data_IF_228170093964
#
_entry.id   IF_228170093964
#
_cell.length_a   1.000
_cell.length_b   1.000
_cell.length_c   1.000
_cell.angle_alpha   90.00
_cell.angle_beta   90.00
_cell.angle_gamma   90.00
#
_symmetry.space_group_name_H-M   'P 1'
#
loop_
_entity.id
_entity.type
_entity.pdbx_description
1 polymer ?
#
# COMPACT_ATOMS: atom_id res chain seq x y z
N UNK A 1 -0.52 2.71 27.42
CA UNK A 1 -0.16 1.82 27.77
C UNK A 1 1.63 1.88 27.99
N UNK A 2 1.47 0.53 28.96
CA UNK A 2 3.20 1.27 29.74
C UNK A 2 3.94 -0.28 29.31
N UNK A 3 4.86 0.62 28.30
CA UNK A 3 6.04 -0.59 28.00
C UNK A 3 7.04 0.34 29.38
N UNK A 4 7.28 -0.43 29.87
CA UNK A 4 8.34 -0.71 31.28
C UNK A 4 9.79 0.60 30.58
N UNK A 5 9.71 1.55 30.74
CA UNK A 5 11.26 2.02 30.74
C UNK A 5 12.27 1.59 31.71
N UNK A 6 13.25 0.97 31.28
CA UNK A 6 14.05 0.67 31.83
C UNK A 6 15.22 1.43 31.99
N UNK A 7 15.65 2.66 32.93
CA UNK A 7 16.44 2.74 33.95
C UNK A 7 18.16 3.13 32.89
N UNK A 8 18.46 4.49 32.79
CA UNK A 8 19.83 4.76 32.29
C UNK A 8 20.61 3.82 33.26
N UNK A 9 22.21 3.97 32.27
CA UNK A 9 23.48 3.97 33.06
C UNK A 9 24.61 4.52 31.99
N UNK A 10 24.63 6.01 32.06
CA UNK A 10 26.15 6.60 31.77
C UNK A 10 27.35 5.62 31.65
N UNK A 11 27.93 5.27 30.77
CA UNK A 11 29.30 5.38 30.92
C UNK A 11 29.98 5.56 29.27
N UNK A 12 31.11 6.65 29.98
CA UNK A 12 32.09 7.43 28.96
C UNK A 12 33.10 6.37 28.20
N UNK A 13 33.53 6.71 27.07
CA UNK A 13 34.51 6.67 26.21
C UNK A 13 35.51 5.66 26.41
N UNK A 14 36.29 4.91 25.85
CA UNK A 14 37.58 4.71 25.48
C UNK A 14 37.36 4.01 24.01
N UNK A 15 38.26 4.81 23.36
CA UNK A 15 38.80 4.24 21.85
C UNK A 15 39.89 3.64 22.12
N UNK A 16 40.01 1.99 21.80
CA UNK A 16 41.21 0.97 21.76
C UNK A 16 41.29 0.68 20.17
N UNK A 17 42.51 0.87 19.81
CA UNK A 17 42.74 0.70 18.60
C UNK A 17 43.27 -0.66 18.77
N UNK A 18 42.71 -2.04 18.24
CA UNK A 18 43.58 -3.25 17.59
C UNK A 18 42.35 -4.04 16.67
N UNK A 19 43.71 -3.36 15.34
CA UNK A 19 43.15 -4.44 13.65
C UNK A 19 43.45 -5.78 14.36
N UNK A 20 42.64 -6.31 13.83
CA UNK A 20 43.06 -7.83 13.19
C UNK A 20 42.39 -8.10 12.39
N UNK A 21 43.57 -8.53 11.00
CA UNK A 21 43.58 -9.36 9.53
C UNK A 21 42.02 -10.00 9.68
N UNK A 22 41.52 -9.74 8.49
CA UNK A 22 40.46 -10.20 7.82
C UNK A 22 40.53 -10.21 6.43
N UNK A 23 41.47 -11.01 5.88
CA UNK A 23 41.30 -10.98 4.69
C UNK A 23 39.66 -11.24 4.20
N UNK A 24 39.30 -10.60 4.15
CA UNK A 24 37.41 -10.74 3.12
C UNK A 24 38.13 -10.17 1.70
N UNK A 25 37.64 -10.86 0.73
CA UNK A 25 37.81 -10.42 -0.67
C UNK A 25 36.99 -9.24 -1.06
N UNK A 26 37.85 -8.19 -0.72
CA UNK A 26 37.27 -6.84 -1.44
C UNK A 26 37.08 -6.94 -2.78
N UNK A 27 35.70 -7.25 -3.20
CA UNK A 27 35.29 -7.23 -4.58
C UNK A 27 35.60 -5.92 -4.83
N UNK A 28 36.21 -5.27 -5.43
CA UNK A 28 36.71 -3.74 -6.06
C UNK A 28 35.99 -3.92 -7.07
N UNK A 29 34.20 -3.36 -6.85
CA UNK A 29 33.85 -3.28 -8.25
C UNK A 29 34.31 -1.73 -9.27
N UNK A 30 34.46 -2.38 -9.64
CA UNK A 30 35.29 -0.68 -10.72
C UNK A 30 34.25 -0.45 -11.73
N UNK A 31 33.84 1.10 -11.34
CA UNK A 31 32.95 1.65 -12.12
C UNK A 31 33.37 2.22 -13.37
N UNK A 32 33.01 1.32 -14.23
CA UNK A 32 33.22 2.04 -15.38
C UNK A 32 33.42 3.28 -15.84
N UNK A 33 34.02 4.21 -16.21
CA UNK A 33 33.78 5.57 -16.83
C UNK A 33 33.20 5.46 -17.61
N UNK A 34 31.43 5.26 -17.26
CA UNK A 34 30.47 5.63 -18.92
C UNK A 34 30.39 6.97 -18.59
N UNK A 35 30.42 7.57 -19.74
CA UNK A 35 30.05 8.95 -20.53
C UNK A 35 28.67 8.89 -20.00
N UNK A 36 28.24 8.36 -21.02
CA UNK A 36 26.15 8.42 -20.90
C UNK A 36 25.35 8.12 -19.79
N UNK A 37 24.74 8.74 -19.60
CA UNK A 37 24.30 8.74 -17.91
C UNK A 37 23.08 8.16 -17.50
N UNK A 38 22.46 7.58 -19.45
CA UNK A 38 20.99 6.13 -19.36
C UNK A 38 22.11 5.17 -18.89
N UNK A 39 23.68 4.85 -19.39
CA UNK A 39 24.28 3.73 -19.44
C UNK A 39 24.75 3.78 -17.84
N UNK A 40 24.94 4.61 -16.77
CA UNK A 40 25.65 4.55 -15.73
C UNK A 40 24.39 4.28 -14.89
N UNK A 41 23.06 4.93 -15.53
CA UNK A 41 21.40 4.59 -14.20
C UNK A 41 21.12 3.25 -14.45
N UNK A 42 21.22 2.63 -15.60
CA UNK A 42 21.07 1.26 -16.06
C UNK A 42 22.45 0.06 -15.35
N UNK A 43 23.47 0.44 -15.61
CA UNK A 43 24.94 -0.03 -14.43
C UNK A 43 23.87 0.18 -13.23
N UNK A 44 23.97 1.21 -12.46
CA UNK A 44 23.92 1.34 -10.85
C UNK A 44 22.47 0.62 -10.88
N UNK A 45 21.37 0.51 -11.42
CA UNK A 45 20.28 -0.32 -10.93
C UNK A 45 20.80 -1.98 -11.16
N UNK A 46 21.17 -2.48 -11.96
CA UNK A 46 22.03 -3.68 -12.40
C UNK A 46 22.64 -3.51 -10.74
N UNK A 47 23.75 -3.03 -10.62
CA UNK A 47 24.52 -3.14 -9.32
C UNK A 47 24.02 -3.61 -8.17
N UNK A 48 22.69 -2.47 -7.84
CA UNK A 48 21.25 -2.74 -6.93
C UNK A 48 20.90 -4.01 -6.62
N UNK A 49 20.51 -4.62 -7.81
CA UNK A 49 19.93 -5.75 -7.91
C UNK A 49 20.78 -7.04 -7.64
N UNK A 50 22.41 -6.91 -8.05
CA UNK A 50 23.28 -7.69 -7.89
C UNK A 50 23.40 -8.02 -6.59
N UNK A 51 23.49 -6.49 -5.80
CA UNK A 51 23.84 -6.70 -4.32
C UNK A 51 22.72 -7.35 -3.72
N UNK A 52 21.58 -7.62 -3.89
CA UNK A 52 20.63 -8.24 -3.79
C UNK A 52 21.08 -10.11 -3.82
N UNK A 53 21.80 -10.30 -4.33
CA UNK A 53 22.47 -11.68 -4.54
C UNK A 53 23.94 -12.05 -3.27
N UNK A 54 24.23 -10.95 -2.92
CA UNK A 54 25.46 -10.86 -1.56
C UNK A 54 25.05 -10.96 -0.49
N UNK A 55 23.79 -11.06 -0.08
CA UNK A 55 22.80 -11.57 1.09
C UNK A 55 23.79 -12.89 1.57
N UNK A 56 24.02 -13.14 2.77
CA UNK A 56 24.66 -14.67 3.42
C UNK A 56 23.61 -15.68 3.20
N UNK A 57 22.16 -15.44 2.92
CA UNK A 57 20.75 -16.41 2.91
C UNK A 57 21.16 -16.90 1.91
N UNK A 58 20.94 -18.29 1.46
CA UNK A 58 21.46 -18.96 0.16
C UNK A 58 19.60 -18.47 -0.55
N UNK A 59 19.81 -18.11 -1.50
CA UNK A 59 18.70 -17.44 -2.24
C UNK A 59 17.05 -18.73 -1.87
N UNK A 60 17.74 -19.69 -2.28
CA UNK A 60 16.52 -21.36 -2.02
C UNK A 60 15.94 -20.81 -0.73
N UNK A 61 16.80 -20.36 0.16
CA UNK A 61 16.08 -20.41 1.81
C UNK A 61 15.04 -19.04 1.97
N UNK A 62 15.89 -17.98 1.29
CA UNK A 62 15.09 -16.64 1.25
C UNK A 62 13.80 -16.92 0.41
N UNK A 63 13.65 -17.18 -1.08
CA UNK A 63 12.60 -17.56 -1.67
C UNK A 63 11.15 -18.72 -0.58
N UNK A 64 12.38 -19.77 -0.28
CA UNK A 64 11.15 -20.24 0.41
C UNK A 64 10.37 -20.04 2.06
N UNK A 65 11.07 -18.82 2.36
CA UNK A 65 10.68 -18.52 3.65
C UNK A 65 9.23 -16.87 3.23
N UNK A 66 9.68 -16.23 1.64
CA UNK A 66 8.54 -15.60 1.17
C UNK A 66 7.25 -16.69 0.89
N UNK A 67 7.58 -17.34 0.32
CA UNK A 67 6.74 -18.72 -0.39
C UNK A 67 6.23 -18.94 1.08
N UNK A 68 6.63 -19.26 1.95
CA UNK A 68 5.67 -19.96 3.01
C UNK A 68 5.02 -19.21 4.06
N UNK A 69 5.62 -17.57 3.61
CA UNK A 69 4.94 -16.74 4.82
C UNK A 69 3.78 -16.25 3.61
N UNK A 70 3.70 -15.91 2.63
CA UNK A 70 2.76 -15.87 1.58
C UNK A 70 1.56 -16.71 2.02
N UNK A 71 2.51 -18.36 1.52
CA UNK A 71 1.11 -19.76 1.85
C UNK A 71 0.14 -19.32 2.87
N UNK A 72 0.86 -19.14 4.02
CA UNK A 72 0.41 -18.54 5.57
C UNK A 72 -0.48 -17.92 5.38
N UNK A 73 -0.52 -16.84 4.81
CA UNK A 73 -0.80 -15.21 4.99
C UNK A 73 -2.22 -15.45 4.23
N UNK A 74 -2.08 -16.54 2.54
CA UNK A 74 -3.02 -16.76 1.54
C UNK A 74 -4.09 -18.05 1.90
N UNK A 75 -3.34 -18.72 2.97
CA UNK A 75 -4.35 -19.95 3.18
C UNK A 75 -4.49 -20.19 4.30
N UNK A 76 -4.85 -19.57 5.27
CA UNK A 76 -4.84 -19.06 7.18
C UNK A 76 -6.17 -19.71 7.34
N UNK A 77 -6.34 -21.19 7.99
CA UNK A 77 -7.27 -21.38 8.73
C UNK A 77 -6.79 -22.30 9.81
N UNK A 78 -7.20 -21.70 10.92
CA UNK A 78 -6.17 -21.89 12.53
C UNK A 78 -5.94 -23.71 12.91
N UNK A 79 -4.81 -23.96 13.32
CA UNK A 79 -4.01 -25.01 13.18
C UNK A 79 -2.87 -25.23 13.93
N UNK A 80 -1.74 -25.48 15.68
CA UNK A 80 -2.29 -26.44 16.75
C UNK A 80 -0.95 -25.94 17.28
N UNK A 81 -1.38 -26.38 18.80
CA UNK A 81 -0.66 -25.79 20.10
C UNK A 81 0.75 -27.13 20.35
N UNK A 82 1.29 -27.62 19.38
CA UNK A 82 2.47 -28.73 19.89
C UNK A 82 4.17 -28.70 19.48
N UNK A 83 4.22 -28.17 18.40
CA UNK A 83 5.39 -27.74 18.21
C UNK A 83 5.77 -26.73 17.48
N UNK A 84 5.95 -25.38 17.57
CA UNK A 84 5.96 -24.05 16.37
C UNK A 84 7.53 -23.56 16.44
N UNK A 85 8.36 -24.55 16.79
CA UNK A 85 10.03 -23.76 16.88
C UNK A 85 10.54 -24.47 15.74
N UNK A 86 10.77 -23.90 14.81
CA UNK A 86 12.22 -23.13 13.87
C UNK A 86 12.22 -22.35 13.17
N UNK A 87 11.86 -20.94 13.68
CA UNK A 87 11.71 -19.79 12.69
C UNK A 87 12.76 -18.62 12.57
N UNK A 88 14.44 -19.29 12.50
CA UNK A 88 15.74 -18.07 13.03
C UNK A 88 16.38 -18.09 11.57
N UNK A 89 15.63 -16.55 11.13
CA UNK A 89 15.95 -16.17 9.54
C UNK A 89 16.32 -14.38 10.38
N UNK A 90 17.56 -13.85 10.28
CA UNK A 90 17.91 -12.26 10.06
C UNK A 90 18.18 -11.63 8.95
N UNK A 91 17.40 -10.94 8.76
CA UNK A 91 17.53 -10.28 7.65
C UNK A 91 18.87 -8.93 8.11
N UNK A 92 19.64 -8.81 7.07
CA UNK A 92 20.53 -7.73 7.17
C UNK A 92 19.83 -6.45 7.09
N UNK A 93 21.00 -5.47 8.30
CA UNK A 93 20.73 -4.82 8.56
C UNK A 93 20.75 -3.58 7.15
N UNK A 94 20.62 -3.56 6.07
CA UNK A 94 21.13 -2.05 5.13
C UNK A 94 19.99 -2.31 3.98
N UNK A 95 18.49 -3.05 4.26
CA UNK A 95 17.40 -3.03 3.76
C UNK A 95 16.71 -1.89 3.55
N UNK A 96 16.83 -1.38 4.20
CA UNK A 96 16.23 0.72 4.18
C UNK A 96 16.78 1.22 3.31
N UNK A 97 18.35 1.08 2.70
CA UNK A 97 18.56 1.78 1.79
C UNK A 97 18.20 1.61 0.51
N UNK A 98 17.78 0.62 0.77
CA UNK A 98 17.50 -0.54 -1.14
C UNK A 98 16.07 0.03 -0.87
N UNK A 99 15.15 0.05 -0.40
CA UNK A 99 13.79 0.28 -0.56
C UNK A 99 13.69 2.00 -0.80
N UNK A 100 14.31 2.21 0.04
CA UNK A 100 14.37 3.97 -0.34
C UNK A 100 14.73 4.36 -1.56
N UNK A 101 15.87 3.27 -2.19
CA UNK A 101 16.80 4.17 -3.55
C UNK A 101 16.33 4.01 -4.95
N UNK A 102 14.73 3.41 -4.79
CA UNK A 102 14.21 4.18 -6.20
C UNK A 102 13.73 5.79 -6.27
N UNK A 103 13.44 6.39 -4.85
CA UNK A 103 13.11 7.55 -4.50
C UNK A 103 14.27 8.40 -4.68
N UNK A 104 15.90 8.09 -5.17
CA UNK A 104 16.53 8.93 -4.72
C UNK A 104 17.22 10.26 -4.47
N UNK A 105 16.40 10.01 -3.07
CA UNK A 105 16.47 11.36 -2.01
C UNK A 105 16.73 10.32 -0.99
N UNK A 106 18.28 11.35 -0.34
CA UNK A 106 18.98 10.89 0.60
C UNK A 106 17.96 11.44 1.63
N UNK A 107 16.92 12.86 2.03
CA UNK A 107 16.20 12.90 2.48
C UNK A 107 14.58 12.55 2.52
N UNK A 108 14.41 11.55 2.07
CA UNK A 108 13.28 11.35 1.90
C UNK A 108 12.58 10.68 2.96
N UNK A 109 12.63 10.23 4.05
CA UNK A 109 12.09 9.92 5.32
C UNK A 109 11.81 11.31 6.12
N UNK A 110 12.68 12.76 5.72
CA UNK A 110 12.49 13.41 6.29
C UNK A 110 11.23 14.59 5.42
N UNK A 111 11.61 14.34 4.03
CA UNK A 111 10.40 14.70 3.18
C UNK A 111 8.85 14.24 3.48
N UNK A 112 9.18 12.98 3.79
CA UNK A 112 7.51 12.74 4.47
C UNK A 112 7.01 12.68 5.25
N UNK A 113 7.89 13.17 6.19
CA UNK A 113 7.86 13.26 7.51
C UNK A 113 6.63 15.06 7.15
N UNK A 114 7.57 15.56 6.95
CA UNK A 114 7.59 17.05 6.74
C UNK A 114 5.89 17.12 6.11
N UNK A 115 5.65 16.27 4.82
CA UNK A 115 4.47 16.36 4.05
C UNK A 115 3.14 16.00 4.90
N UNK A 116 3.37 14.79 5.93
CA UNK A 116 2.43 14.15 6.89
C UNK A 116 2.24 15.58 7.91
N UNK A 117 3.29 15.93 8.93
CA UNK A 117 2.79 17.28 9.29
C UNK A 117 1.68 18.29 8.77
N UNK A 118 2.20 18.64 7.79
CA UNK A 118 1.05 19.64 6.71
C UNK A 118 -0.37 19.13 6.50
N UNK A 119 -0.80 17.42 6.71
CA UNK A 119 -1.67 17.11 6.54
C UNK A 119 -2.59 16.80 7.73
N UNK A 120 -1.40 16.63 8.76
CA UNK A 120 -2.09 16.02 9.96
C UNK A 120 -3.39 16.90 10.72
N UNK A 121 -3.42 18.44 10.75
CA UNK A 121 -4.34 19.07 11.31
C UNK A 121 -5.85 18.49 10.57
N UNK A 122 -5.61 18.35 9.24
CA UNK A 122 -7.18 17.81 8.71
C UNK A 122 -7.62 16.56 9.40
N UNK A 123 -6.36 15.33 9.50
CA UNK A 123 -6.33 14.00 9.79
C UNK A 123 -6.94 14.31 11.33
N UNK A 124 -6.23 15.17 12.27
CA UNK A 124 -7.04 15.18 13.86
C UNK A 124 -8.29 16.04 13.98
N UNK A 125 -8.77 16.36 12.64
CA UNK A 125 -10.14 16.68 12.95
C UNK A 125 -11.20 15.90 12.29
N UNK A 126 -10.63 15.00 11.26
CA UNK A 126 -11.17 13.95 10.98
C UNK A 126 -11.61 12.70 12.35
N UNK A 127 -10.24 12.55 12.91
CA UNK A 127 -9.98 11.38 14.03
C UNK A 127 -11.12 12.25 15.14
N UNK A 128 -11.38 13.23 15.71
CA UNK A 128 -11.67 14.36 16.65
C UNK A 128 -13.16 13.97 16.39
N UNK A 129 -13.94 13.95 15.16
CA UNK A 129 -15.28 13.69 14.78
C UNK A 129 -15.64 12.32 14.41
N UNK A 130 -15.28 11.20 14.27
CA UNK A 130 -15.20 10.00 13.95
C UNK A 130 -15.32 9.58 15.45
N UNK A 131 -14.19 9.77 16.44
CA UNK A 131 -14.54 9.41 17.87
C UNK A 131 -15.47 10.09 18.23
N UNK A 132 -15.75 11.22 18.37
CA UNK A 132 -16.95 11.37 18.72
C UNK A 132 -18.77 10.69 18.21
N UNK A 133 -18.57 10.96 16.80
CA UNK A 133 -19.72 9.97 16.26
C UNK A 133 -19.62 8.14 16.37
N UNK A 134 -18.51 7.41 16.87
CA UNK A 134 -18.38 6.29 17.04
C UNK A 134 -19.01 6.91 19.21
N UNK A 135 -18.36 7.60 19.91
CA UNK A 135 -18.86 7.55 21.05
C UNK A 135 -20.16 7.57 21.70
N UNK A 136 -20.79 8.45 20.44
CA UNK A 136 -22.61 8.68 20.93
C UNK A 136 -23.64 7.29 20.10
N UNK A 137 -22.60 6.35 19.43
CA UNK A 137 -22.85 4.87 19.45
C UNK A 137 -22.62 4.12 20.47
N UNK A 138 -21.35 3.84 20.49
CA UNK A 138 -20.58 3.07 21.63
C UNK A 138 -20.73 3.19 23.63
N UNK A 139 -20.91 4.26 23.42
CA UNK A 139 -21.37 5.26 24.81
C UNK A 139 -19.37 5.34 25.43
N UNK A 140 -20.23 6.58 26.55
CA UNK A 140 -18.53 6.99 27.38
C UNK A 140 -18.03 5.94 27.74
N UNK A 141 -18.14 4.86 28.36
CA UNK A 141 -17.54 3.77 28.90
C UNK A 141 -16.92 3.01 28.10
N UNK A 142 -17.13 3.02 26.93
CA UNK A 142 -16.10 1.83 26.15
C UNK A 142 -15.21 3.20 25.17
N UNK A 143 -15.63 4.56 24.89
CA UNK A 143 -14.87 5.43 24.34
C UNK A 143 -14.80 7.13 25.02
N UNK A 144 -13.05 7.35 25.48
CA UNK A 144 -13.22 8.52 26.35
C UNK A 144 -13.10 9.36 25.17
N UNK A 145 -13.28 10.52 25.55
CA UNK A 145 -13.45 11.74 25.09
C UNK A 145 -11.72 12.25 24.12
N UNK A 146 -10.60 11.47 24.66
CA UNK A 146 -9.16 11.95 24.38
C UNK A 146 -8.97 10.71 24.03
N UNK A 147 -9.55 9.55 24.07
CA UNK A 147 -8.95 7.80 23.85
C UNK A 147 -8.22 8.00 22.28
N UNK A 148 -7.29 7.08 22.22
CA UNK A 148 -7.09 6.53 20.88
C UNK A 148 -8.36 5.69 20.66
N UNK A 149 -8.89 5.42 18.79
CA UNK A 149 -9.87 5.17 18.34
C UNK A 149 -9.47 3.22 18.48
N UNK A 150 -10.10 2.79 19.22
CA UNK A 150 -10.02 1.01 19.45
C UNK A 150 -9.79 0.61 17.96
N UNK A 151 -8.70 -0.29 17.46
CA UNK A 151 -8.66 -0.82 16.00
C UNK A 151 -10.07 -1.34 15.44
N UNK A 152 -10.47 -2.29 16.11
CA UNK A 152 -11.68 -3.36 15.50
C UNK A 152 -13.12 -2.40 15.25
N UNK A 153 -12.88 -1.32 15.23
CA UNK A 153 -14.63 -0.60 15.12
C UNK A 153 -15.00 0.32 13.96
N UNK A 154 -12.90 0.59 12.99
CA UNK A 154 -12.78 0.95 12.23
C UNK A 154 -13.18 0.70 10.86
N UNK A 155 -14.44 0.13 10.65
CA UNK A 155 -15.00 -0.94 9.42
C UNK A 155 -13.70 -1.67 8.79
N UNK A 156 -12.38 -2.02 8.84
CA UNK A 156 -11.82 -2.66 8.01
C UNK A 156 -10.30 -3.58 9.06
N UNK A 157 -10.15 -4.40 8.89
CA UNK A 157 -9.10 -5.49 9.76
C UNK A 157 -7.97 -4.36 10.14
N UNK A 158 -7.48 -3.58 9.17
CA UNK A 158 -6.07 -3.24 10.04
C UNK A 158 -6.17 -1.80 10.19
N UNK A 159 -7.87 -1.64 10.26
CA UNK A 159 -8.33 0.08 9.91
C UNK A 159 -7.68 1.39 9.23
N UNK A 160 -7.35 0.43 8.28
CA UNK A 160 -6.77 1.52 6.81
C UNK A 160 -7.38 2.57 6.15
N UNK A 161 -8.56 1.74 6.03
CA UNK A 161 -9.85 2.99 4.90
C UNK A 161 -10.66 3.01 6.24
N UNK A 162 -12.04 3.45 6.66
CA UNK A 162 -12.75 3.77 7.72
C UNK A 162 -13.71 3.85 6.96
N UNK A 163 -14.02 3.83 5.61
CA UNK A 163 -15.34 4.09 4.46
C UNK A 163 -16.36 3.84 5.37
N UNK A 164 -16.19 1.98 5.51
CA UNK A 164 -16.99 0.96 5.92
C UNK A 164 -17.87 1.66 7.33
N UNK A 165 -17.59 2.41 8.02
CA UNK A 165 -18.07 3.21 9.21
C UNK A 165 -19.23 4.55 8.76
N UNK A 166 -19.04 4.73 6.81
CA UNK A 166 -19.96 6.08 6.69
C UNK A 166 -21.24 5.97 7.07
N UNK A 167 -22.06 5.33 7.19
CA UNK A 167 -23.45 5.29 7.81
C UNK A 167 -23.37 5.44 9.04
N UNK A 168 -22.76 5.44 9.75
CA UNK A 168 -22.94 5.72 11.52
C UNK A 168 -22.06 7.19 11.23
N UNK A 169 -21.48 7.40 10.25
CA UNK A 169 -20.29 9.03 11.04
C UNK A 169 -21.28 9.81 10.07
N UNK A 170 -22.03 9.69 8.77
CA UNK A 170 -22.15 10.36 8.05
C UNK A 170 -22.86 11.91 8.94
N UNK A 171 -22.46 13.04 8.10
CA UNK A 171 -22.95 14.15 8.47
C UNK A 171 -24.02 14.54 8.64
N UNK A 172 -24.56 14.54 7.04
CA UNK A 172 -25.95 14.97 6.83
C UNK A 172 -26.56 13.33 6.49
N UNK A 173 -27.39 13.00 7.49
CA UNK A 173 -28.10 11.38 6.82
C UNK A 173 -29.05 12.02 5.73
N UNK A 174 -29.09 10.91 4.76
CA UNK A 174 -30.46 10.93 3.53
C UNK A 174 -29.64 11.37 2.51
N UNK A 175 -28.14 12.56 2.40
CA UNK A 175 -27.76 12.71 1.21
C UNK A 175 -26.08 12.52 0.95
N UNK A 176 -27.00 11.43 0.10
CA UNK A 176 -25.96 10.17 -0.56
C UNK A 176 -25.68 10.67 -2.18
N UNK A 177 -24.53 10.27 -2.69
CA UNK A 177 -24.22 10.41 -3.62
C UNK A 177 -24.46 9.03 -4.17
N UNK A 178 -25.83 8.89 -4.84
CA UNK A 178 -25.95 7.73 -5.34
C UNK A 178 -25.45 6.44 -5.75
N UNK A 179 -25.16 5.25 -5.51
CA UNK A 179 -23.97 4.35 -6.20
C UNK A 179 -24.88 4.10 -7.67
N UNK A 180 -23.57 4.11 -8.57
CA UNK A 180 -24.69 3.79 -9.95
C UNK A 180 -24.53 2.52 -10.55
N UNK A 181 -24.15 1.53 -9.20
CA UNK A 181 -23.94 0.07 -9.67
C UNK A 181 -25.63 -0.37 -10.27
N UNK A 182 -26.76 -0.11 -9.41
CA UNK A 182 -27.67 -0.37 -10.27
C UNK A 182 -27.95 0.09 -10.95
N UNK A 183 -27.77 0.94 -11.88
CA UNK A 183 -27.83 1.91 -13.50
C UNK A 183 -27.02 0.75 -14.15
N UNK A 184 -25.75 0.41 -13.85
CA UNK A 184 -25.23 -0.48 -14.77
C UNK A 184 -25.53 -1.79 -14.69
N UNK A 185 -25.84 -2.41 -13.89
CA UNK A 185 -27.21 -3.74 -13.95
C UNK A 185 -27.84 -3.24 -15.02
N UNK A 186 -28.94 -2.56 -14.55
CA UNK A 186 -30.23 -2.13 -15.25
C UNK A 186 -30.16 -1.83 -16.86
N UNK A 187 -28.85 -1.29 -17.49
CA UNK A 187 -28.24 -0.75 -18.45
C UNK A 187 -27.54 -2.19 -19.11
N UNK A 188 -27.35 -3.00 -18.77
CA UNK A 188 -26.78 -4.46 -19.28
C UNK A 188 -25.43 -4.47 -19.28
N UNK A 189 -24.49 -3.47 -18.01
CA UNK A 189 -23.15 -3.78 -18.58
C UNK A 189 -22.58 -4.89 -17.91
N UNK A 190 -21.56 -5.00 -18.90
CA UNK A 190 -20.74 -6.66 -17.94
C UNK A 190 -19.07 -5.87 -17.67
N UNK A 191 -18.51 -6.91 -17.22
CA UNK A 191 -16.95 -6.72 -17.42
C UNK A 191 -15.95 -6.21 -18.67
N UNK A 192 -16.73 -6.58 -19.80
CA UNK A 192 -16.34 -6.10 -20.97
C UNK A 192 -16.59 -4.94 -21.51
N UNK A 193 -17.85 -4.82 -21.07
CA UNK A 193 -18.77 -3.14 -21.46
C UNK A 193 -17.82 -2.61 -20.81
N UNK A 194 -17.31 -2.75 -18.90
CA UNK A 194 -16.71 -1.83 -18.45
C UNK A 194 -15.21 -1.80 -18.57
N UNK A 195 -14.63 -2.44 -19.16
CA UNK A 195 -13.28 -2.76 -19.86
C UNK A 195 -13.34 -1.69 -21.36
N UNK A 196 -14.18 -1.58 -22.18
CA UNK A 196 -14.71 -0.85 -23.48
C UNK A 196 -14.67 0.74 -22.82
N UNK A 197 -15.32 0.72 -21.68
CA UNK A 197 -15.53 2.64 -21.55
C UNK A 197 -14.60 2.57 -20.53
N UNK A 198 -13.57 2.10 -20.14
CA UNK A 198 -12.03 2.47 -19.85
C UNK A 198 -11.07 2.65 -20.78
N UNK A 199 -10.90 1.75 -21.95
CA UNK A 199 -10.10 2.05 -23.17
C UNK A 199 -10.54 3.53 -24.02
N UNK A 200 -12.03 4.10 -23.83
CA UNK A 200 -12.57 4.80 -24.81
C UNK A 200 -12.43 6.27 -23.97
N UNK A 201 -12.02 6.36 -22.29
CA UNK A 201 -11.55 6.87 -21.35
C UNK A 201 -10.17 7.42 -22.01
N UNK A 202 -9.55 6.37 -22.06
CA UNK A 202 -7.97 7.00 -22.26
C UNK A 202 -7.63 7.44 -24.20
N UNK A 203 -8.80 6.78 -25.03
CA UNK A 203 -9.16 7.25 -26.19
C UNK A 203 -9.21 9.02 -26.43
N UNK A 204 -10.27 9.18 -25.26
CA UNK A 204 -11.03 10.54 -25.29
C UNK A 204 -9.51 11.48 -24.77
N UNK A 205 -9.09 11.27 -24.16
CA UNK A 205 -7.39 11.62 -23.84
C UNK A 205 -6.38 11.49 -25.15
N UNK A 206 -6.53 10.98 -26.33
CA UNK A 206 -5.84 11.25 -27.21
C UNK A 206 -4.37 10.23 -27.09
N UNK A 207 -5.08 9.10 -25.83
CA UNK A 207 -3.81 8.08 -25.48
C UNK A 207 -4.00 6.89 -26.54
N UNK A 208 -3.00 5.69 -26.77
CA UNK A 208 -3.06 4.85 -27.59
C UNK A 208 -4.49 3.62 -27.38
N UNK A 209 -5.27 3.36 -28.01
CA UNK A 209 -5.97 2.43 -27.73
C UNK A 209 -5.65 1.27 -27.48
N UNK A 210 -6.61 0.06 -26.48
CA UNK A 210 -5.66 -1.03 -25.84
C UNK A 210 -5.42 -2.61 -26.92
N UNK A 211 -4.61 -2.68 -26.93
CA UNK A 211 -3.91 -3.88 -27.87
C UNK A 211 -4.88 -4.99 -27.98
N UNK A 212 -5.66 -5.39 -28.82
CA UNK A 212 -6.88 -6.69 -28.67
C UNK A 212 -6.07 -7.85 -27.49
N UNK A 213 -4.62 -7.88 -27.63
CA UNK A 213 -4.59 -9.39 -27.00
C UNK A 213 -4.64 -8.60 -25.31
N UNK A 214 -4.17 -7.41 -24.61
CA UNK A 214 -4.89 -7.19 -23.31
C UNK A 214 -6.41 -7.93 -23.05
N UNK A 215 -7.18 -7.17 -23.63
CA UNK A 215 -8.59 -7.41 -23.61
C UNK A 215 -8.87 -9.51 -23.75
N UNK A 216 -8.22 -9.81 -24.60
CA UNK A 216 -7.95 -11.18 -24.52
C UNK A 216 -7.67 -12.18 -23.75
N UNK A 217 -6.25 -11.70 -23.51
CA UNK A 217 -5.69 -12.51 -22.22
C UNK A 217 -5.58 -12.35 -21.03
N UNK A 218 -6.31 -11.25 -20.66
CA UNK A 218 -6.50 -10.50 -18.93
C UNK A 218 -7.58 -11.49 -18.66
N UNK A 219 -7.78 -11.36 -17.13
CA UNK A 219 -8.47 -12.08 -16.42
C UNK A 219 -9.30 -10.99 -15.88
N UNK A 220 -10.44 -11.36 -16.48
CA UNK A 220 -11.52 -9.95 -16.25
C UNK A 220 -12.22 -10.12 -14.84
N UNK A 221 -12.83 -11.59 -15.32
CA UNK A 221 -13.71 -12.95 -14.80
C UNK A 221 -13.13 -13.97 -13.97
N UNK A 222 -13.41 -14.38 -13.05
CA UNK A 222 -13.03 -15.30 -12.04
C UNK A 222 -14.10 -16.50 -12.57
N UNK A 223 -13.00 -17.64 -13.38
CA UNK A 223 -12.92 -18.74 -14.00
C UNK A 223 -13.93 -19.85 -12.87
N UNK A 224 -15.11 -20.52 -13.62
CA UNK A 224 -15.67 -21.34 -13.01
C UNK A 224 -14.54 -22.51 -12.51
N UNK A 225 -14.88 -22.91 -10.95
CA UNK A 225 -13.98 -24.14 -10.52
C UNK A 225 -12.39 -23.88 -10.78
N UNK A 226 -11.91 -22.65 -10.87
CA UNK A 226 -10.24 -22.08 -10.15
C UNK A 226 -10.28 -21.27 -9.53
N UNK A 227 -9.60 -21.94 -8.29
CA UNK A 227 -9.11 -20.51 -7.67
C UNK A 227 -8.07 -19.76 -7.96
N UNK A 228 -8.52 -18.48 -7.94
CA UNK A 228 -7.65 -17.52 -8.60
C UNK A 228 -7.62 -16.42 -7.32
N UNK A 229 -6.50 -15.89 -7.67
CA UNK A 229 -6.02 -14.15 -6.71
C UNK A 229 -6.80 -13.07 -7.60
N UNK A 230 -7.75 -12.93 -7.08
CA UNK A 230 -8.93 -11.57 -7.11
C UNK A 230 -8.55 -10.27 -7.08
N UNK A 231 -7.52 -10.26 -6.31
CA UNK A 231 -6.72 -8.86 -5.12
C UNK A 231 -6.54 -8.27 -7.29
N UNK A 232 -7.17 -7.16 -7.56
CA UNK A 232 -6.48 -6.26 -8.72
C UNK A 232 -5.26 -5.71 -9.10
N UNK A 233 -4.43 -5.92 -10.30
CA UNK A 233 -3.21 -5.95 -10.78
C UNK A 233 -3.26 -6.13 -12.02
N UNK A 234 -1.95 -4.76 -12.58
CA UNK A 234 -1.48 -4.84 -13.86
C UNK A 234 -0.20 -5.51 -14.28
N UNK A 235 -0.21 -6.36 -15.19
CA UNK A 235 0.92 -6.98 -15.60
C UNK A 235 1.69 -6.31 -17.10
N UNK A 236 3.22 -6.15 -17.17
CA UNK A 236 4.24 -5.77 -18.05
C UNK A 236 4.52 -7.30 -18.35
N UNK A 237 4.24 -8.44 -19.74
CA UNK A 237 4.99 -9.72 -19.51
C UNK A 237 6.81 -9.23 -20.18
N UNK A 238 7.50 -8.02 -20.40
CA UNK A 238 8.33 -7.45 -20.50
C UNK A 238 9.00 -7.62 -22.17
N UNK A 239 8.24 -8.05 -23.17
CA UNK A 239 8.29 -7.93 -24.32
C UNK A 239 7.65 -7.31 -24.96
N UNK A 240 7.12 -5.88 -24.62
CA UNK A 240 6.80 -5.01 -25.33
C UNK A 240 5.75 -4.97 -26.07
N UNK A 241 4.91 -5.82 -25.75
CA UNK A 241 3.61 -6.30 -26.68
C UNK A 241 2.36 -7.06 -25.98
N UNK A 242 2.54 -7.97 -25.07
CA UNK A 242 2.22 -8.13 -23.73
C UNK A 242 1.97 -7.68 -22.85
N UNK A 243 0.56 -7.24 -22.48
CA UNK A 243 0.04 -6.76 -21.03
C UNK A 243 -0.94 -7.01 -20.82
N UNK A 244 -1.56 -7.23 -19.90
CA UNK A 244 -2.66 -8.28 -18.65
C UNK A 244 -3.21 -7.59 -17.25
N UNK A 245 -4.61 -7.26 -17.71
CA UNK A 245 -5.07 -7.13 -16.35
C UNK A 245 -5.68 -8.57 -15.23
N UNK A 246 -5.50 -8.53 -14.50
CA UNK A 246 -6.04 -9.41 -13.62
C UNK A 246 -6.32 -9.55 -12.24
N UNK A 247 -8.38 -9.17 -12.43
CA UNK A 247 -9.02 -8.55 -11.48
C UNK A 247 -10.34 -9.50 -11.67
N UNK A 248 -11.35 -10.12 -10.38
CA UNK A 248 -12.63 -10.64 -10.86
C UNK A 248 -13.17 -9.55 -10.61
N UNK A 249 -13.43 -8.94 -12.10
CA UNK A 249 -14.56 -7.74 -12.12
C UNK A 249 -16.20 -7.98 -11.98
N UNK A 250 -16.74 -7.13 -10.59
CA UNK A 250 -18.39 -7.44 -10.77
C UNK A 250 -18.84 -6.09 -11.56
N UNK A 251 -20.28 -5.92 -11.85
CA UNK A 251 -21.01 -4.65 -11.95
C UNK A 251 -20.97 -3.84 -11.20
N UNK A 252 -19.99 -3.27 -11.19
CA UNK A 252 -20.32 -2.38 -9.58
C UNK A 252 -19.66 -0.86 -9.99
N UNK A 253 -19.92 0.03 -9.41
CA UNK A 253 -19.18 1.43 -9.73
C UNK A 253 -17.67 1.45 -9.19
N UNK A 254 -17.39 0.60 -8.12
CA UNK A 254 -15.78 0.42 -7.80
C UNK A 254 -15.69 0.10 -8.49
N UNK A 255 -15.82 -1.07 -9.16
CA UNK A 255 -14.95 -2.31 -9.98
C UNK A 255 -14.57 -1.23 -11.21
N UNK A 256 -15.65 -1.19 -11.83
CA UNK A 256 -15.46 0.42 -13.11
C UNK A 256 -14.08 1.19 -12.82
N UNK A 257 -14.03 1.81 -11.31
CA UNK A 257 -13.45 2.68 -11.12
C UNK A 257 -11.73 2.51 -10.94
N UNK A 258 -11.87 1.30 -10.56
CA UNK A 258 -11.00 0.16 -10.34
C UNK A 258 -9.91 -0.26 -11.80
N UNK A 259 -11.03 -1.00 -12.59
CA UNK A 259 -10.71 -1.14 -13.87
C UNK A 259 -9.93 -0.16 -14.74
N UNK A 260 -10.78 1.24 -14.40
CA UNK A 260 -9.45 2.72 -14.98
C UNK A 260 -8.10 2.77 -14.36
N UNK A 261 -7.89 2.47 -13.11
CA UNK A 261 -6.83 2.71 -12.45
C UNK A 261 -6.30 1.39 -12.84
N UNK A 262 -6.50 -0.14 -12.99
CA UNK A 262 -5.74 -0.64 -13.40
C UNK A 262 -5.36 -0.78 -14.98
N UNK A 263 -6.30 -0.20 -15.68
CA UNK A 263 -5.42 0.65 -17.08
C UNK A 263 -4.75 1.22 -17.46
N UNK A 264 -5.01 2.11 -16.32
CA UNK A 264 -3.64 3.31 -16.67
C UNK A 264 -2.50 2.59 -16.31
N UNK A 265 -2.14 1.97 -15.55
CA UNK A 265 -0.94 1.13 -15.52
C UNK A 265 -0.44 0.51 -16.31
N UNK A 266 -1.02 -0.01 -17.37
CA UNK A 266 -1.71 -0.64 -18.75
C UNK A 266 -0.94 0.49 -19.87
N UNK A 267 -1.18 1.42 -19.97
CA UNK A 267 -1.13 2.35 -20.51
C UNK A 267 0.57 3.42 -20.69
N UNK A 268 0.53 3.27 -19.30
CA UNK A 268 1.96 4.12 -18.65
C UNK A 268 3.38 2.58 -19.44
N UNK A 269 2.78 1.05 -19.22
CA UNK A 269 3.90 0.44 -19.83
C UNK A 269 3.84 0.53 -21.26
N UNK A 270 2.73 0.65 -21.77
CA UNK A 270 2.97 1.02 -23.36
C UNK A 270 3.59 2.06 -23.79
N UNK A 271 3.16 3.23 -22.83
CA UNK A 271 4.24 4.32 -23.26
C UNK A 271 5.85 4.14 -22.94
N UNK A 272 6.18 3.46 -22.04
CA UNK A 272 7.77 3.31 -21.73
C UNK A 272 8.23 2.21 -22.39
N UNK A 273 6.82 1.29 -23.24
CA UNK A 273 7.88 -0.07 -23.80
C UNK A 273 8.87 0.37 -24.43
N UNK A 274 9.58 1.58 -25.07
CA UNK A 274 10.24 1.39 -26.15
C UNK A 274 11.66 2.20 -25.45
N UNK A 275 12.06 2.44 -24.27
CA UNK A 275 12.98 2.14 -23.55
C UNK A 275 13.70 1.28 -22.70
N UNK A 276 14.72 1.28 -23.01
CA UNK A 276 15.93 -0.12 -22.11
C UNK A 276 15.28 -1.07 -21.27
N UNK A 277 15.13 -2.02 -20.90
CA UNK A 277 14.54 -2.58 -19.68
C UNK A 277 14.57 -2.35 -18.51
N UNK A 278 15.59 -1.86 -18.06
CA UNK A 278 16.04 -1.22 -17.00
C UNK A 278 15.67 0.50 -16.61
N UNK A 279 14.78 0.84 -17.57
CA UNK A 279 14.03 2.39 -17.95
C UNK A 279 12.47 2.05 -17.67
N UNK A 280 11.99 0.33 -17.69
CA UNK A 280 10.47 0.45 -18.19
C UNK A 280 9.96 0.04 -16.66
N UNK A 281 9.89 1.08 -16.01
CA UNK A 281 9.39 1.57 -14.75
C UNK A 281 8.86 2.81 -14.70
N UNK A 282 7.91 3.35 -13.55
CA UNK A 282 8.03 4.87 -12.70
C UNK A 282 8.84 5.22 -12.92
N UNK A 283 9.12 7.05 -12.86
CA UNK A 283 10.46 7.93 -12.51
C UNK A 283 10.37 7.34 -11.04
N UNK A 284 9.36 7.01 -10.13
CA UNK A 284 9.79 6.44 -8.64
C UNK A 284 8.69 5.64 -8.28
N UNK A 285 8.39 4.60 -7.68
CA UNK A 285 7.40 3.65 -7.18
C UNK A 285 5.92 4.27 -6.86
N UNK A 286 5.53 5.51 -6.63
CA UNK A 286 4.96 6.68 -6.36
C UNK A 286 3.99 6.99 -7.46
N UNK A 287 4.94 7.25 -8.26
CA UNK A 287 4.40 7.72 -9.61
C UNK A 287 3.61 7.10 -10.46
N UNK A 288 3.83 5.68 -10.53
CA UNK A 288 2.52 4.71 -10.84
C UNK A 288 1.45 4.59 -10.40
N UNK A 289 1.49 4.50 -8.74
CA UNK A 289 0.01 4.20 -8.19
C UNK A 289 -0.36 5.88 -8.31
N UNK A 290 0.18 6.81 -8.06
CA UNK A 290 -0.31 8.36 -8.50
C UNK A 290 -1.19 8.44 -9.26
N UNK A 291 -0.77 8.27 -10.55
CA UNK A 291 -1.96 8.34 -12.16
C UNK A 291 -2.84 7.75 -11.92
N UNK A 292 -2.80 6.22 -11.12
CA UNK A 292 -3.96 5.65 -11.87
C UNK A 292 -5.12 6.38 -11.04
N UNK A 293 -4.72 6.68 -9.36
CA UNK A 293 -5.16 6.99 -8.61
C UNK A 293 -6.01 8.72 -8.59
N UNK A 294 -5.30 9.58 -9.67
CA UNK A 294 -5.62 10.72 -10.21
C UNK A 294 -6.44 10.35 -10.96
N UNK A 295 -6.54 9.23 -12.31
CA UNK A 295 -7.63 9.18 -13.22
C UNK A 295 -8.66 8.20 -12.60
N UNK A 296 -8.74 7.58 -11.34
CA UNK A 296 -9.76 6.79 -10.59
C UNK A 296 -10.54 7.75 -9.71
N UNK A 297 -10.38 8.90 -9.40
CA UNK A 297 -10.70 10.12 -8.88
C UNK A 297 -11.88 10.77 -9.75
N UNK A 298 -11.16 10.81 -11.08
CA UNK A 298 -11.69 11.31 -11.88
C UNK A 298 -12.74 10.59 -12.62
N UNK A 299 -12.64 9.55 -12.91
CA UNK A 299 -13.73 8.95 -13.66
C UNK A 299 -14.77 8.74 -12.36
N UNK A 300 -14.22 8.36 -11.23
CA UNK A 300 -15.54 8.41 -9.75
C UNK A 300 -16.29 9.82 -9.76
N UNK A 301 -15.80 10.85 -10.72
CA UNK A 301 -16.90 12.03 -10.25
C UNK A 301 -17.97 11.74 -10.60
N UNK A 302 -19.07 12.42 -10.04
CA UNK A 302 -20.49 12.54 -10.06
C UNK A 302 -20.78 13.22 -11.86
N UNK A 303 -19.69 14.09 -12.00
CA UNK A 303 -20.19 14.87 -13.52
C UNK A 303 -19.07 13.62 -14.31
N UNK A 304 -18.44 12.65 -14.50
CA UNK A 304 -18.18 11.79 -15.32
C UNK A 304 -19.53 10.65 -15.52
N UNK A 305 -19.80 10.62 -13.98
CA UNK A 305 -21.16 9.19 -14.44
C UNK A 305 -21.99 9.87 -14.96
N UNK A 306 -22.39 10.90 -15.27
CA UNK A 306 -23.42 11.79 -15.59
C UNK A 306 -22.97 11.68 -17.56
N UNK A 307 -21.48 11.64 -17.82
CA UNK A 307 -21.39 11.59 -19.16
C UNK A 307 -21.28 10.62 -19.65
N UNK A 308 -21.63 8.93 -18.79
CA UNK A 308 -22.23 8.19 -19.14
C UNK A 308 -23.51 7.60 -18.92
N UNK A 309 -24.33 8.29 -18.45
CA UNK A 309 -25.68 8.10 -18.32
C UNK A 309 -25.80 7.49 -17.36
N UNK A 310 -24.97 7.02 -16.39
CA UNK A 310 -25.60 6.53 -15.53
C UNK A 310 -25.85 7.28 -14.29
N UNK A 311 -25.70 8.31 -13.93
CA UNK A 311 -26.47 9.64 -13.20
C UNK A 311 -27.33 10.25 -13.63
N UNK A 312 -28.22 10.85 -13.23
CA UNK A 312 -29.57 11.64 -14.27
C UNK A 312 -29.89 13.17 -13.29
N UNK A 313 -28.61 12.86 -12.78
CA UNK A 313 -28.66 14.72 -12.18
C UNK A 313 -27.75 14.53 -10.88
N UNK A 314 -26.82 15.99 -10.59
CA UNK A 314 -25.86 15.76 -9.48
C UNK A 314 -26.61 17.11 -8.57
N UNK A 315 -26.69 16.33 -7.23
CA UNK A 315 -27.00 17.97 -6.62
C UNK A 315 -25.73 18.23 -5.74
N UNK A 316 -25.72 19.50 -6.58
CA UNK A 316 -24.24 20.03 -6.28
C UNK A 316 -24.94 20.95 -4.81
N UNK A 317 -25.30 20.51 -4.16
CA UNK A 317 -25.86 21.15 -2.45
C UNK A 317 -24.29 20.92 -1.44
N UNK A 318 -24.59 22.23 -0.35
CA UNK A 318 -23.33 21.70 0.62
C UNK A 318 -23.97 20.54 1.06
N UNK A 319 -24.74 19.57 1.50
CA UNK A 319 -25.13 18.53 2.15
C UNK A 319 -24.24 17.37 1.69
N UNK A 320 -24.67 17.51 0.27
CA UNK A 320 -24.21 16.14 -0.66
C UNK A 320 -22.53 16.36 -0.79
N UNK A 321 -21.81 17.40 -0.98
CA UNK A 321 -20.52 17.47 -1.19
C UNK A 321 -19.87 17.47 0.06
N UNK A 322 -20.47 17.77 1.48
CA UNK A 322 -19.69 17.11 2.31
C UNK A 322 -19.56 16.17 2.28
N UNK A 323 -20.57 15.43 2.82
CA UNK A 323 -20.74 14.02 2.48
C UNK A 323 -19.75 13.10 1.46
N UNK A 324 -19.73 13.52 0.44
CA UNK A 324 -18.69 13.29 -0.35
C UNK A 324 -17.19 13.40 -0.12
N UNK A 325 -16.48 14.51 0.16
CA UNK A 325 -15.36 15.08 0.61
C UNK A 325 -15.67 13.74 1.94
N UNK A 326 -16.20 14.16 2.74
CA UNK A 326 -16.20 13.18 4.15
C UNK A 326 -15.93 11.36 3.44
N UNK A 327 -16.57 10.94 2.82
CA UNK A 327 -16.45 9.57 2.12
C UNK A 327 -15.33 9.22 1.91
N UNK A 328 -14.31 10.22 0.98
CA UNK A 328 -13.24 10.45 0.42
C UNK A 328 -12.08 10.43 1.43
N UNK A 329 -12.19 11.19 2.71
CA UNK A 329 -11.47 11.89 3.83
C UNK A 329 -11.22 10.53 4.50
N UNK A 330 -12.40 9.60 4.74
CA UNK A 330 -12.49 8.07 5.38
C UNK A 330 -11.84 7.60 5.22
N UNK A 331 -11.04 7.21 3.36
CA UNK A 331 -10.47 6.62 2.80
C UNK A 331 -9.02 7.01 2.65
N UNK A 332 -8.97 8.16 2.60
CA UNK A 332 -7.40 8.58 1.88
C UNK A 332 -6.53 9.25 3.63
N UNK A 333 -6.93 9.60 4.20
CA UNK A 333 -6.27 10.22 5.59
C UNK A 333 -5.68 9.20 6.19
N UNK A 334 -7.09 8.32 7.29
CA UNK A 334 -6.41 7.13 7.53
C UNK A 334 -5.61 5.80 6.83
N UNK A 335 -5.79 6.36 5.55
CA UNK A 335 -4.71 5.67 4.83
C UNK A 335 -3.38 6.10 5.15
N UNK A 336 -2.95 7.09 4.61
CA UNK A 336 -1.86 7.96 4.93
C UNK A 336 -1.30 7.49 6.64
N UNK A 337 -2.26 8.13 7.25
CA UNK A 337 -1.71 7.83 8.71
C UNK A 337 -1.07 5.93 8.77
N UNK A 338 -1.95 5.17 8.36
CA UNK A 338 -1.47 3.65 8.49
C UNK A 338 -0.13 3.32 7.81
N UNK A 339 0.05 3.80 6.23
CA UNK A 339 1.17 4.06 5.61
C UNK A 339 2.18 3.89 5.98
N UNK A 340 2.41 5.60 6.41
CA UNK A 340 3.51 5.82 7.16
C UNK A 340 3.69 5.37 8.67
N UNK A 341 3.13 5.17 9.11
CA UNK A 341 3.16 4.08 10.65
C UNK A 341 3.66 2.52 10.69
N UNK A 342 3.11 2.29 9.12
CA UNK A 342 3.68 0.62 8.97
C UNK A 342 5.34 0.72 8.59
N UNK A 343 5.64 1.87 7.28
CA UNK A 343 6.89 1.83 7.02
C UNK A 343 8.09 2.29 7.66
N UNK A 344 7.50 3.71 8.85
CA UNK A 344 8.38 3.93 9.54
C UNK A 344 8.87 2.77 10.67
N UNK A 345 7.85 1.65 11.03
CA UNK A 345 7.76 0.30 11.70
C UNK A 345 9.01 -0.21 11.03
N UNK A 346 8.85 -0.38 9.69
CA UNK A 346 9.57 -1.39 9.04
C UNK A 346 10.99 -0.86 8.66
N UNK A 347 10.98 0.72 8.59
CA UNK A 347 12.24 1.46 8.39
C UNK A 347 13.41 1.28 9.88
N UNK A 348 13.10 1.17 10.72
CA UNK A 348 13.80 1.23 12.00
C UNK A 348 13.60 -0.70 12.30
N UNK A 349 13.18 -1.51 11.96
CA UNK A 349 13.09 -2.54 11.96
C UNK A 349 14.71 -3.50 11.17
N UNK A 350 14.28 -2.63 10.02
CA UNK A 350 15.40 -3.31 9.26
C UNK A 350 16.49 -2.26 9.25
N UNK A 351 16.64 -1.08 10.02
CA UNK A 351 17.93 -0.18 10.64
C UNK A 351 18.27 -1.19 11.57
N UNK A 352 18.05 -1.81 12.16
CA UNK A 352 18.46 -3.01 13.49
C UNK A 352 17.56 -1.86 15.12
N UNK A 353 17.09 -0.55 14.88
CA UNK A 353 16.76 0.52 15.86
C UNK A 353 15.54 -0.44 16.69
N UNK A 354 15.21 -1.63 16.23
CA UNK A 354 14.03 -2.05 16.87
C UNK A 354 14.43 -3.68 17.20
N UNK A 355 14.28 -4.31 17.85
CA UNK A 355 14.87 -5.52 18.26
C UNK A 355 13.63 -6.86 17.80
N UNK A 356 13.58 -7.90 18.11
CA UNK A 356 12.72 -8.88 17.73
C UNK A 356 11.73 -8.93 19.31
N UNK A 357 12.82 -8.47 20.60
CA UNK A 357 11.74 -8.38 21.86
C UNK A 357 11.17 -7.44 22.01
N UNK A 358 10.63 -6.55 20.74
CA UNK A 358 9.85 -5.47 20.90
C UNK A 358 9.17 -5.43 19.48
N UNK A 359 8.82 -5.50 18.31
CA UNK A 359 8.16 -6.05 17.57
C UNK A 359 6.97 -4.90 17.38
N UNK A 360 6.54 -5.97 18.51
CA UNK A 360 4.64 -5.63 18.51
C UNK A 360 4.81 -4.36 19.72
N UNK A 361 5.10 -3.93 20.40
CA UNK A 361 5.23 -3.20 21.49
C UNK A 361 5.71 -1.63 20.29
N UNK A 362 6.56 -1.79 19.94
CA UNK A 362 6.72 -0.58 18.50
C UNK A 362 5.72 -0.35 17.58
N UNK A 363 5.29 -1.28 17.27
CA UNK A 363 4.23 -1.40 16.26
C UNK A 363 2.75 -0.57 16.55
N UNK A 364 2.23 -1.34 17.64
CA UNK A 364 1.76 -0.43 18.69
C UNK A 364 1.87 0.96 18.65
N UNK A 365 3.20 1.42 19.26
CA UNK A 365 3.47 2.80 19.67
C UNK A 365 3.49 3.49 18.53
N UNK A 366 3.67 3.54 16.88
CA UNK A 366 3.43 4.17 15.85
C UNK A 366 2.33 4.08 15.46
N UNK A 367 1.43 2.68 15.46
CA UNK A 367 0.27 2.92 15.73
C UNK A 367 -1.05 4.04 16.03
N UNK A 368 -0.40 4.59 17.86
CA UNK A 368 -0.63 4.79 18.17
C UNK A 368 -0.36 6.95 18.03
N UNK A 369 1.05 6.90 17.83
CA UNK A 369 1.67 8.41 17.96
C UNK A 369 1.42 8.88 16.14
N UNK A 370 1.42 8.04 15.17
CA UNK A 370 0.77 8.26 14.17
C UNK A 370 -0.70 8.62 13.95
N UNK A 371 -1.40 7.22 13.96
CA UNK A 371 -2.83 7.16 13.65
C UNK A 371 -3.97 7.04 14.50
N UNK A 372 -3.07 7.41 16.16
CA UNK A 372 -4.17 7.86 17.42
C UNK A 372 -4.94 6.57 17.29
N UNK A 373 -4.58 5.42 16.92
CA UNK A 373 -5.56 3.72 17.21
C UNK A 373 -5.17 2.94 18.22
N UNK A 374 -5.53 2.40 18.81
CA UNK A 374 -5.59 1.32 19.78
C UNK A 374 -5.34 0.13 19.45
N UNK A 375 -4.95 -1.05 20.28
CA UNK A 375 -5.53 -2.18 20.07
C UNK A 375 -6.16 -2.48 20.54
N UNK A 376 -7.55 -3.31 21.17
CA UNK A 376 -8.83 -2.99 21.61
C UNK A 376 -8.52 -4.28 22.29
N UNK A 377 -7.44 -5.19 22.62
CA UNK A 377 -7.35 -6.13 23.79
C UNK A 377 -5.52 -5.64 23.69
N UNK A 378 -5.11 -6.01 25.15
CA UNK A 378 -3.52 -6.21 25.57
C UNK A 378 -3.12 -7.44 24.03
N UNK A 379 -2.03 -6.75 24.19
CA UNK A 379 -1.06 -7.81 23.26
C UNK A 379 0.54 -7.76 24.03
N UNK A 380 0.92 -8.56 23.40
CA UNK A 380 2.68 -9.00 24.37
C UNK A 380 3.23 -9.36 22.79
N UNK A 381 4.70 -9.08 23.02
CA UNK A 381 5.58 -10.17 21.72
C UNK A 381 5.28 -11.00 21.84
N UNK A 382 4.48 -12.07 21.99
CA UNK A 382 4.19 -13.72 21.64
C UNK A 382 2.75 -12.82 20.29
N UNK A 383 2.69 -12.25 20.25
CA UNK A 383 2.06 -11.70 19.07
C UNK A 383 3.17 -10.79 18.12
N UNK A 384 2.44 -11.04 16.63
CA UNK A 384 3.18 -9.95 15.80
C UNK A 384 2.18 -9.78 15.02
N UNK A 385 1.69 -8.48 15.51
CA UNK A 385 -0.13 -7.73 14.38
C UNK A 385 0.58 -7.56 13.32
N UNK A 386 1.65 -6.43 12.79
CA UNK A 386 2.23 -6.56 12.05
C UNK A 386 1.91 -7.60 11.03
N UNK A 387 2.72 -8.88 11.12
CA UNK A 387 2.58 -9.90 10.37
C UNK A 387 1.48 -10.20 9.47
N UNK A 388 0.63 -10.02 10.44
CA UNK A 388 -1.17 -10.08 9.18
C UNK A 388 -1.75 -9.25 8.42
N UNK A 389 -0.69 -8.16 8.15
CA UNK A 389 -1.18 -7.27 7.02
C UNK A 389 -0.01 -7.91 5.87
N UNK A 390 -0.58 -8.51 4.46
CA UNK A 390 -0.11 -8.73 3.64
C UNK A 390 0.94 -8.57 3.06
N UNK A 391 1.21 -7.17 3.00
CA UNK A 391 2.61 -6.57 2.41
C UNK A 391 3.69 -6.73 3.23
N UNK A 392 3.83 -7.33 4.54
CA UNK A 392 4.66 -6.93 5.90
C UNK A 392 5.58 -8.94 5.15
N UNK A 393 4.39 -9.93 5.07
CA UNK A 393 5.11 -11.30 4.82
C UNK A 393 5.22 -11.18 2.92
N UNK A 394 4.78 -10.31 2.68
CA UNK A 394 5.49 -10.38 1.03
C UNK A 394 6.14 -9.70 0.65
N UNK A 395 7.01 -9.10 1.72
CA UNK A 395 8.00 -7.95 1.20
C UNK A 395 7.85 -7.02 0.30
N UNK A 396 6.70 -6.49 0.45
CA UNK A 396 5.83 -5.73 -0.56
C UNK A 396 5.67 -4.07 0.09
N UNK A 397 7.00 -3.25 -0.34
CA UNK A 397 7.01 -1.82 -0.17
C UNK A 397 5.69 -1.21 0.24
N UNK A 398 5.50 -0.28 1.53
CA UNK A 398 3.90 0.14 1.81
C UNK A 398 4.52 2.30 1.35
N UNK A 399 5.33 2.41 1.03
CA UNK A 399 5.14 4.12 1.26
C UNK A 399 4.99 4.34 -0.16
N UNK A 400 4.72 3.46 -1.10
CA UNK A 400 3.92 4.22 -2.61
C UNK A 400 2.82 4.50 -2.56
#
# INVERSE_FOLDING_TARGET
MFCSSGKNSETNLVANDRRQDTKGSEIVLVQPKLADLEAQLAYTDAQARISERLSKIPLDRYNRLINDMLAIYNTATTCDYHDPLKCDLRLEPDYTDYLLFPYESPTFMAEINEAWEDIKPLYLELHAYVRRKLRDLYGPEKLGRQAPLPAHILGNMWGQSWINILDITIPYPGKFFPDVSPHMVQQGYTPATMFRIAEDFFLSLNLSGMPPDVRENSLLVEPPGILVICQPSAWDFCNKRDYRIKMCAKVTQSDLVTLHHEMTHIEYFMEYRNLHKAFRDGANPGFHEGISEAIALFVGSPKHLQTLGLLFGSEDDVPHNINFLYSMALQKLPFLAFSLALESWRWDVFRGDINKDNYNCRWWDYREKIGGVKPPVLRSEKNFDPGSKYHVPANIPYIK
#
